data_IF_884110918172
#
_entry.id   IF_884110918172
#
_cell.length_a   1.000
_cell.length_b   1.000
_cell.length_c   1.000
_cell.angle_alpha   90.00
_cell.angle_beta   90.00
_cell.angle_gamma   90.00
#
_symmetry.space_group_name_H-M   'P 1'
#
loop_
_entity.id
_entity.type
_entity.pdbx_description
1 polymer ?
#
# COMPACT_ATOMS: atom_id res chain seq x y z
N UNK A 1 -11.00 -11.07 -10.43
CA UNK A 1 -11.36 -10.42 -11.40
C UNK A 1 -11.06 -8.65 -11.26
N UNK A 2 -11.50 -7.94 -9.90
CA UNK A 2 -11.34 -6.52 -10.53
C UNK A 2 -10.26 -5.68 -10.08
N UNK A 3 -9.24 -6.66 -9.08
CA UNK A 3 -7.69 -6.74 -9.44
C UNK A 3 -6.91 -6.55 -10.73
N UNK A 4 -7.63 -7.58 -11.43
CA UNK A 4 -7.07 -7.83 -12.35
C UNK A 4 -7.22 -6.84 -14.27
N UNK A 5 -8.65 -6.81 -14.01
CA UNK A 5 -9.05 -5.82 -14.53
C UNK A 5 -8.14 -4.69 -14.43
N UNK A 6 -8.26 -3.77 -12.78
CA UNK A 6 -7.75 -2.65 -12.89
C UNK A 6 -5.94 -2.95 -13.33
N UNK A 7 -5.16 -3.89 -13.57
CA UNK A 7 -4.05 -3.79 -13.97
C UNK A 7 -3.70 -3.89 -15.14
N UNK A 8 -4.85 -4.15 -16.16
CA UNK A 8 -5.00 -4.36 -17.56
C UNK A 8 -5.39 -2.75 -17.60
N UNK A 9 -6.08 -1.91 -16.93
CA UNK A 9 -6.26 -0.52 -17.03
C UNK A 9 -4.94 -0.08 -16.92
N UNK A 10 -4.54 -0.14 -15.82
CA UNK A 10 -3.41 0.72 -15.71
C UNK A 10 -2.43 1.02 -16.15
N UNK A 11 -2.11 -1.07 -17.34
CA UNK A 11 -0.91 -0.59 -17.84
C UNK A 11 -1.27 0.14 -19.33
N UNK A 12 -2.72 -0.37 -19.61
CA UNK A 12 -3.20 0.34 -20.71
C UNK A 12 -2.97 1.81 -21.25
N UNK A 13 -3.69 2.25 -19.31
CA UNK A 13 -3.44 3.99 -19.40
C UNK A 13 -2.08 4.50 -19.34
N UNK A 14 -1.51 3.69 -18.73
CA UNK A 14 0.00 4.10 -18.40
C UNK A 14 1.16 4.35 -19.90
N UNK A 15 1.13 3.06 -20.63
CA UNK A 15 1.05 2.87 -22.07
C UNK A 15 0.96 4.09 -22.65
N UNK A 16 -0.49 3.97 -23.21
CA UNK A 16 -0.91 5.38 -23.88
C UNK A 16 -1.34 6.30 -23.80
N UNK A 17 -1.32 6.54 -22.54
CA UNK A 17 -1.62 8.07 -21.74
C UNK A 17 -0.17 8.64 -21.75
N UNK A 18 1.32 8.04 -21.70
CA UNK A 18 2.46 8.68 -21.66
C UNK A 18 2.53 8.84 -22.91
N UNK A 19 2.41 8.46 -24.08
CA UNK A 19 2.53 8.24 -25.45
C UNK A 19 2.22 9.54 -25.67
N UNK A 20 0.82 10.08 -26.05
CA UNK A 20 -0.24 11.24 -25.75
C UNK A 20 0.18 12.36 -25.45
N UNK A 21 0.92 12.23 -23.95
CA UNK A 21 1.55 12.92 -23.60
C UNK A 21 2.78 13.98 -23.73
N UNK A 22 3.22 12.92 -24.45
CA UNK A 22 5.00 13.04 -24.64
C UNK A 22 4.80 13.75 -25.72
N UNK A 23 3.74 13.25 -27.04
CA UNK A 23 3.55 13.95 -28.03
C UNK A 23 2.90 15.65 -27.96
N UNK A 24 2.04 15.78 -27.12
CA UNK A 24 1.55 17.06 -26.63
C UNK A 24 2.87 17.72 -26.13
N UNK A 25 3.84 17.47 -25.45
CA UNK A 25 4.82 18.17 -24.99
C UNK A 25 6.04 18.45 -25.94
N UNK A 26 6.34 17.64 -27.16
CA UNK A 26 7.04 17.81 -28.03
C UNK A 26 5.95 18.84 -28.82
N UNK A 27 4.99 18.55 -28.97
CA UNK A 27 4.46 19.66 -29.92
C UNK A 27 4.13 21.12 -28.70
N UNK A 28 4.11 21.38 -28.17
CA UNK A 28 4.28 22.37 -27.15
C UNK A 28 5.89 22.47 -27.64
N UNK A 29 6.83 22.16 -27.19
CA UNK A 29 8.05 22.52 -27.39
C UNK A 29 8.30 23.08 -28.58
N UNK A 30 8.24 22.66 -29.97
CA UNK A 30 7.90 23.07 -30.80
C UNK A 30 7.87 24.73 -31.65
N UNK A 31 6.34 24.86 -30.88
CA UNK A 31 5.75 26.18 -30.65
C UNK A 31 6.54 26.93 -29.91
N UNK A 32 6.97 26.68 -28.92
CA UNK A 32 7.65 27.88 -28.10
C UNK A 32 8.91 27.93 -29.01
N UNK A 33 9.81 26.88 -29.03
CA UNK A 33 11.18 27.20 -30.09
C UNK A 33 10.91 27.99 -31.02
N UNK A 34 10.10 27.63 -31.76
CA UNK A 34 9.83 28.57 -33.24
C UNK A 34 9.62 30.11 -33.08
N UNK A 35 8.87 30.60 -31.56
CA UNK A 35 8.85 31.97 -31.61
C UNK A 35 7.66 32.42 -31.67
N UNK A 36 6.55 31.15 -31.27
CA UNK A 36 5.02 31.46 -31.30
C UNK A 36 4.15 32.45 -30.42
N UNK A 37 3.60 33.74 -30.86
CA UNK A 37 2.99 34.46 -30.05
C UNK A 37 2.56 33.97 -28.86
N UNK A 38 1.94 32.89 -28.80
CA UNK A 38 1.21 32.59 -27.46
C UNK A 38 2.05 32.03 -26.56
N UNK A 39 3.39 31.58 -27.12
CA UNK A 39 4.57 30.85 -26.31
C UNK A 39 4.30 30.55 -24.68
N UNK A 40 3.83 32.03 -23.98
CA UNK A 40 3.25 31.54 -22.57
C UNK A 40 2.04 30.78 -22.34
N UNK A 41 1.30 31.55 -23.25
CA UNK A 41 -0.02 30.29 -22.99
C UNK A 41 0.20 28.82 -23.38
N UNK A 42 0.81 28.57 -24.24
CA UNK A 42 1.26 27.39 -24.79
C UNK A 42 2.28 26.88 -23.33
N UNK A 43 3.01 27.49 -22.89
CA UNK A 43 4.08 27.18 -21.75
C UNK A 43 3.10 26.56 -20.71
N UNK A 44 2.13 27.60 -20.25
CA UNK A 44 1.08 27.38 -19.00
C UNK A 44 0.02 25.95 -19.33
N UNK A 45 -0.26 25.89 -20.65
CA UNK A 45 -1.43 24.53 -21.11
C UNK A 45 -0.10 23.48 -21.03
N UNK A 46 1.19 23.43 -21.29
CA UNK A 46 1.83 22.18 -21.18
C UNK A 46 2.00 21.75 -19.61
N UNK A 47 2.19 22.57 -18.66
CA UNK A 47 2.59 22.95 -17.20
C UNK A 47 1.13 22.16 -16.88
N UNK A 48 0.08 22.29 -17.23
CA UNK A 48 -0.97 22.38 -16.68
C UNK A 48 -1.57 20.59 -17.28
N UNK A 49 -1.12 20.44 -18.15
CA UNK A 49 -1.40 18.73 -18.84
C UNK A 49 -0.54 18.04 -18.25
N UNK A 50 0.38 18.19 -17.74
CA UNK A 50 2.16 17.56 -17.10
C UNK A 50 1.32 17.41 -15.77
N UNK A 51 1.23 18.74 -14.74
CA UNK A 51 0.38 18.31 -13.75
C UNK A 51 -0.51 17.26 -13.53
N UNK A 52 -1.78 17.52 -14.73
CA UNK A 52 -2.65 16.30 -14.73
C UNK A 52 -2.66 15.29 -15.13
N UNK A 53 -1.53 14.54 -15.85
CA UNK A 53 -1.34 13.42 -15.64
C UNK A 53 -0.27 12.92 -14.65
N UNK A 54 0.17 13.55 -14.20
CA UNK A 54 1.01 13.45 -12.58
C UNK A 54 0.04 12.88 -11.46
N UNK A 55 -1.21 13.93 -11.20
CA UNK A 55 -2.23 13.79 -10.44
C UNK A 55 -2.92 11.97 -11.16
N UNK A 56 -3.38 11.81 -12.30
CA UNK A 56 -3.62 10.46 -12.92
C UNK A 56 -3.35 9.41 -12.32
N UNK A 57 -1.59 9.50 -12.65
CA UNK A 57 -0.74 8.29 -12.23
C UNK A 57 -0.89 8.39 -10.80
N UNK A 58 -0.09 9.00 -9.73
CA UNK A 58 -0.25 9.26 -8.55
C UNK A 58 -2.23 8.21 -8.00
N UNK A 59 -3.06 8.65 -8.94
CA UNK A 59 -4.37 8.05 -8.52
C UNK A 59 -4.71 6.72 -8.72
N UNK A 60 -3.80 5.81 -10.06
CA UNK A 60 -4.08 5.12 -10.58
C UNK A 60 -3.08 4.40 -9.46
N UNK A 61 -1.99 4.65 -9.23
CA UNK A 61 -0.88 3.82 -7.92
C UNK A 61 -1.57 4.10 -6.70
N UNK A 62 -2.46 4.61 -5.90
CA UNK A 62 -3.29 4.70 -5.27
C UNK A 62 -4.14 3.79 -4.95
N UNK A 63 -4.92 3.29 -6.18
CA UNK A 63 -5.62 2.43 -6.17
C UNK A 63 -5.41 0.98 -6.67
N UNK A 64 -4.18 0.91 -7.26
CA UNK A 64 -3.46 -0.20 -7.29
C UNK A 64 -3.17 -0.77 -5.83
N UNK A 65 -2.54 0.30 -4.88
CA UNK A 65 -2.44 -0.66 -3.56
C UNK A 65 -3.49 -0.39 -2.80
N UNK A 66 -4.04 -0.13 -2.85
CA UNK A 66 -5.66 -0.30 -2.03
C UNK A 66 -5.97 -1.73 -2.49
N UNK A 67 -6.17 -2.04 -4.04
CA UNK A 67 -6.09 -3.26 -4.64
C UNK A 67 -6.13 -4.52 -4.33
N UNK A 68 -4.65 -4.23 -4.46
CA UNK A 68 -3.67 -5.31 -3.59
C UNK A 68 -3.92 -5.20 -2.16
N UNK A 69 -3.59 -4.52 -1.41
CA UNK A 69 -4.00 -4.43 0.19
C UNK A 69 -5.52 -5.62 0.27
N UNK A 70 -6.30 -4.82 -0.14
CA UNK A 70 -7.57 -5.76 -0.40
C UNK A 70 -7.58 -7.06 -0.61
N UNK A 71 -7.10 -7.62 -1.88
CA UNK A 71 -6.78 -9.19 -2.12
C UNK A 71 -5.98 -9.73 -0.73
N UNK A 72 -4.79 -9.17 -0.96
CA UNK A 72 -4.30 -9.95 0.50
C UNK A 72 -4.82 -10.38 2.01
N UNK A 73 -5.47 -9.26 2.33
CA UNK A 73 -6.33 -9.46 3.25
C UNK A 73 -7.24 -10.82 3.22
N UNK A 74 -7.95 -10.51 1.73
CA UNK A 74 -9.16 -11.36 1.45
C UNK A 74 -8.41 -12.95 1.44
N UNK A 75 -6.96 -13.15 0.77
CA UNK A 75 -6.50 -14.13 1.08
C UNK A 75 -6.06 -15.01 2.76
N UNK A 76 -5.67 -13.95 3.15
CA UNK A 76 -4.86 -14.00 4.52
C UNK A 76 -6.17 -14.53 4.92
N UNK A 77 -7.67 -13.95 5.62
CA UNK A 77 -8.58 -14.59 5.94
C UNK A 77 -9.86 -15.94 5.37
N UNK A 78 -9.25 -16.07 4.46
CA UNK A 78 -9.39 -17.39 3.76
C UNK A 78 -8.60 -18.35 4.13
N UNK A 79 -7.48 -18.20 3.78
CA UNK A 79 -6.36 -19.30 4.15
C UNK A 79 -6.34 -19.37 5.83
N UNK A 80 -6.56 -18.39 6.70
CA UNK A 80 -6.54 -18.75 8.01
C UNK A 80 -8.18 -19.67 8.67
N UNK A 81 -8.99 -19.34 7.76
CA UNK A 81 -9.97 -19.76 8.59
C UNK A 81 -9.93 -21.36 7.37
N UNK A 82 -9.85 -22.21 6.90
CA UNK A 82 -9.39 -23.13 5.87
C UNK A 82 -8.60 -23.82 7.50
N UNK A 83 -7.38 -23.28 7.63
CA UNK A 83 -6.48 -23.76 8.65
C UNK A 83 -7.39 -24.24 9.93
N UNK A 84 -7.78 -22.93 10.38
CA UNK A 84 -8.79 -23.12 11.26
C UNK A 84 -9.75 -24.14 11.70
N UNK A 85 -10.51 -24.55 10.40
CA UNK A 85 -10.91 -25.36 10.34
C UNK A 85 -10.74 -27.12 9.92
N UNK A 86 -9.73 -26.91 9.32
CA UNK A 86 -8.93 -28.42 9.59
C UNK A 86 -8.43 -28.53 10.89
N UNK A 87 -7.95 -27.88 11.61
CA UNK A 87 -7.74 -28.01 13.04
C UNK A 87 -9.40 -28.45 13.74
N UNK A 88 -9.83 -27.67 13.92
CA UNK A 88 -11.47 -28.28 14.79
C UNK A 88 -11.73 -29.28 14.09
N UNK A 89 -11.22 -29.79 12.77
CA UNK A 89 -11.83 -31.06 11.98
C UNK A 89 -11.18 -32.55 13.30
N UNK A 90 -9.60 -32.23 13.52
CA UNK A 90 -8.53 -33.30 13.51
C UNK A 90 -9.11 -33.29 15.04
N UNK A 91 -8.75 -32.22 16.02
CA UNK A 91 -9.66 -32.10 17.29
C UNK A 91 -10.85 -32.80 17.72
N UNK A 92 -11.64 -32.88 16.60
CA UNK A 92 -13.37 -33.06 16.99
C UNK A 92 -13.01 -34.98 16.69
N UNK A 93 -11.91 -35.56 16.24
CA UNK A 93 -11.31 -36.83 15.23
C UNK A 93 -10.30 -37.42 15.99
N UNK A 94 -9.75 -37.37 17.73
CA UNK A 94 -8.99 -38.13 18.03
C UNK A 94 -10.31 -39.55 18.59
N UNK A 95 -9.72 -40.77 18.57
CA UNK A 95 -9.83 -41.71 19.37
C UNK A 95 -9.68 -41.56 20.86
N UNK A 96 -11.05 -41.84 21.64
CA UNK A 96 -11.00 -41.81 23.24
C UNK A 96 -10.66 -42.85 23.42
N UNK A 97 -10.83 -44.15 22.75
CA UNK A 97 -11.05 -46.01 23.00
C UNK A 97 -9.48 -45.98 23.56
N UNK A 98 -9.52 -47.29 24.58
CA UNK A 98 -8.34 -47.80 24.70
C UNK A 98 -7.92 -49.10 24.51
N UNK A 99 -8.96 -49.59 23.86
CA UNK A 99 -9.08 -51.19 23.74
C UNK A 99 -9.27 -51.87 24.43
N UNK A 100 -9.53 -53.12 24.69
CA UNK A 100 -9.83 -54.45 25.45
C UNK A 100 -9.20 -55.10 26.09
N UNK A 101 -7.54 -55.11 25.24
CA UNK A 101 -7.05 -55.90 25.62
C UNK A 101 -5.98 -55.40 24.69
N UNK A 102 -4.38 -56.16 24.74
CA UNK A 102 -3.00 -55.95 24.88
C UNK A 102 -2.97 -55.57 23.23
N UNK A 103 -3.80 -56.04 22.59
CA UNK A 103 -3.33 -56.58 20.94
C UNK A 103 -4.13 -55.33 20.25
N UNK A 104 -5.71 -55.22 20.74
CA UNK A 104 -6.19 -54.17 20.54
C UNK A 104 -5.81 -52.34 20.98
N UNK A 105 -5.12 -52.28 22.27
CA UNK A 105 -4.40 -51.49 22.83
C UNK A 105 -2.87 -51.13 21.53
N UNK A 106 -2.46 -51.81 21.48
CA UNK A 106 -1.04 -51.93 20.88
C UNK A 106 -1.49 -51.26 18.77
N UNK A 107 -2.91 -52.00 18.89
CA UNK A 107 -3.32 -50.87 17.19
C UNK A 107 -3.90 -49.99 17.55
N UNK A 108 -4.50 -49.24 18.26
CA UNK A 108 -4.82 -48.01 18.38
C UNK A 108 -3.40 -47.36 18.37
N UNK A 109 -2.35 -47.23 19.64
CA UNK A 109 -1.21 -46.69 19.66
C UNK A 109 -0.88 -46.51 18.24
N UNK A 110 -0.33 -47.59 17.24
CA UNK A 110 0.00 -47.25 16.15
C UNK A 110 -0.85 -46.16 15.07
N UNK A 111 -2.05 -46.76 15.60
CA UNK A 111 -3.19 -45.78 14.59
C UNK A 111 -2.74 -44.14 15.14
N UNK A 112 -3.00 -44.27 16.35
CA UNK A 112 -2.45 -42.86 17.27
C UNK A 112 -1.78 -41.82 16.74
N UNK A 113 -0.27 -42.67 16.76
CA UNK A 113 0.74 -42.06 16.22
C UNK A 113 0.61 -41.65 15.15
N UNK A 114 0.38 -42.48 13.84
CA UNK A 114 -0.09 -42.19 12.18
C UNK A 114 -1.23 -40.91 12.28
N UNK A 115 -2.03 -40.70 13.24
CA UNK A 115 -3.26 -39.22 13.22
C UNK A 115 -2.07 -38.04 14.05
N UNK A 116 -1.52 -38.30 14.93
CA UNK A 116 -0.71 -37.64 15.05
C UNK A 116 0.84 -36.93 14.20
N UNK A 117 0.99 -37.89 13.40
CA UNK A 117 1.88 -37.43 12.24
C UNK A 117 1.02 -36.59 11.08
N UNK A 118 -0.04 -36.92 10.74
CA UNK A 118 -1.36 -35.84 10.62
C UNK A 118 -1.81 -34.69 10.78
N UNK A 119 -1.81 -34.70 11.97
CA UNK A 119 -1.71 -33.33 12.72
C UNK A 119 -0.69 -32.81 12.87
N UNK A 120 0.84 -33.06 12.76
CA UNK A 120 1.65 -31.80 12.44
C UNK A 120 1.88 -31.77 11.78
N UNK A 121 1.75 -32.07 10.01
CA UNK A 121 1.73 -31.93 8.99
C UNK A 121 0.49 -30.52 8.43
N UNK A 122 -0.09 -30.40 9.84
CA UNK A 122 -0.77 -28.81 9.47
C UNK A 122 -0.12 -28.02 10.03
N UNK A 123 0.89 -28.05 10.73
CA UNK A 123 2.13 -27.16 11.42
C UNK A 123 2.62 -26.26 10.28
N UNK A 124 3.13 -26.77 9.01
CA UNK A 124 3.55 -25.72 8.09
C UNK A 124 2.06 -24.61 6.97
N UNK A 125 0.81 -24.85 7.57
CA UNK A 125 -0.01 -24.41 7.35
C UNK A 125 -0.47 -23.16 8.23
N UNK A 126 -0.42 -23.71 9.76
CA UNK A 126 -0.37 -22.51 10.86
C UNK A 126 0.77 -21.92 10.93
N UNK A 127 1.98 -22.16 10.75
CA UNK A 127 2.80 -21.50 10.37
C UNK A 127 2.98 -20.27 9.17
N UNK A 128 3.03 -20.82 8.27
CA UNK A 128 2.37 -19.76 7.30
C UNK A 128 1.11 -18.65 7.36
N UNK A 129 0.19 -19.17 7.93
CA UNK A 129 -0.53 -17.89 8.37
C UNK A 129 -0.09 -17.30 9.65
N UNK A 130 0.37 -17.64 10.48
CA UNK A 130 1.25 -16.33 11.08
C UNK A 130 2.31 -16.27 11.12
N UNK A 131 2.97 -16.11 10.04
CA UNK A 131 4.21 -15.35 8.65
C UNK A 131 3.32 -14.31 8.51
N UNK A 132 2.09 -14.72 7.41
CA UNK A 132 1.35 -13.40 7.04
C UNK A 132 0.38 -12.68 8.14
N UNK A 133 0.41 -13.02 9.43
CA UNK A 133 -0.29 -12.33 9.91
C UNK A 133 0.85 -11.29 10.85
N UNK A 134 1.62 -11.74 10.32
CA UNK A 134 3.12 -11.09 11.39
C UNK A 134 3.51 -9.59 10.48
N UNK A 135 3.52 -10.13 9.31
CA UNK A 135 4.18 -9.25 7.41
C UNK A 135 3.02 -8.21 7.71
N UNK A 136 1.57 -8.59 7.94
CA UNK A 136 0.28 -7.21 7.95
C UNK A 136 0.45 -6.75 9.07
N UNK A 137 0.73 -6.56 10.18
CA UNK A 137 1.24 -6.05 11.65
C UNK A 137 2.54 -5.10 11.08
N UNK A 138 3.49 -5.99 10.86
CA UNK A 138 4.77 -5.59 9.90
C UNK A 138 4.73 -3.98 9.33
N UNK A 139 3.64 -4.25 8.31
CA UNK A 139 3.23 -3.17 7.49
C UNK A 139 2.44 -2.46 7.94
N UNK A 140 1.28 -2.47 8.70
CA UNK A 140 0.61 -1.21 9.43
C UNK A 140 1.20 -0.67 10.51
N UNK A 141 2.40 -1.44 11.14
CA UNK A 141 3.11 -0.36 11.84
C UNK A 141 4.40 0.46 11.01
N UNK A 142 4.94 -0.21 10.04
CA UNK A 142 5.72 1.17 9.04
C UNK A 142 4.34 2.10 8.74
N UNK A 143 3.59 1.82 8.35
CA UNK A 143 2.83 2.75 7.75
C UNK A 143 2.31 4.30 8.66
N UNK A 144 1.86 3.47 10.21
CA UNK A 144 2.24 4.39 11.06
C UNK A 144 3.01 5.35 11.43
N UNK A 145 4.01 4.58 11.31
CA UNK A 145 5.49 5.50 11.54
C UNK A 145 5.65 6.47 10.70
N UNK A 146 5.42 5.98 9.35
CA UNK A 146 5.62 7.11 8.13
C UNK A 146 4.67 8.19 8.36
N UNK A 147 3.34 8.29 8.73
CA UNK A 147 2.51 8.52 8.69
C UNK A 147 2.85 10.08 10.13
N UNK A 148 3.16 9.44 11.13
CA UNK A 148 3.75 10.05 12.54
C UNK A 148 4.55 11.00 11.82
N UNK A 149 6.40 10.59 11.22
CA UNK A 149 6.80 11.51 10.43
C UNK A 149 6.70 12.74 9.41
N UNK A 150 5.47 12.14 8.83
CA UNK A 150 4.84 13.46 7.73
C UNK A 150 4.30 14.41 8.39
N UNK A 151 3.19 14.18 9.37
CA UNK A 151 2.64 14.64 10.51
C UNK A 151 3.70 15.84 11.27
N UNK A 152 5.29 15.56 11.77
CA UNK A 152 5.73 16.19 12.04
C UNK A 152 6.70 16.67 10.57
N UNK A 153 6.86 16.65 9.99
CA UNK A 153 7.33 17.55 9.37
C UNK A 153 6.41 18.58 8.54
N UNK A 154 5.02 18.15 8.52
CA UNK A 154 4.06 19.24 7.98
C UNK A 154 4.00 20.59 9.39
N UNK A 155 4.12 19.84 10.48
CA UNK A 155 3.98 20.92 11.54
C UNK A 155 5.32 21.70 11.43
N UNK A 156 6.80 21.57 11.36
CA UNK A 156 7.60 21.95 10.91
C UNK A 156 7.35 22.89 10.23
N UNK A 157 6.86 22.80 8.61
CA UNK A 157 6.99 23.44 7.80
C UNK A 157 5.75 24.40 7.94
N UNK A 158 4.60 24.53 8.89
CA UNK A 158 3.55 25.41 9.36
C UNK A 158 4.95 26.20 10.17
N UNK A 159 5.63 26.00 11.19
CA UNK A 159 6.26 26.66 12.38
C UNK A 159 6.96 27.45 11.30
N UNK A 160 7.79 27.10 10.91
CA UNK A 160 8.75 27.96 9.84
C UNK A 160 8.31 29.01 9.17
N UNK A 161 6.95 28.92 8.72
CA UNK A 161 6.33 29.73 7.54
C UNK A 161 5.77 30.48 8.60
N UNK A 162 5.28 30.38 9.26
CA UNK A 162 5.07 31.38 10.43
C UNK A 162 5.77 32.51 11.09
N UNK A 163 7.10 31.71 11.29
CA UNK A 163 8.19 32.46 11.72
C UNK A 163 8.35 33.48 10.85
N UNK A 164 8.87 32.71 9.57
CA UNK A 164 9.45 33.97 8.34
C UNK A 164 8.07 35.08 8.08
N UNK A 165 6.71 35.02 8.21
CA UNK A 165 5.78 35.85 8.45
C UNK A 165 5.88 37.03 8.92
N UNK A 166 6.35 36.34 10.21
CA UNK A 166 6.28 37.28 11.56
C UNK A 166 8.08 38.17 11.65
N UNK A 167 8.88 37.95 11.30
CA UNK A 167 10.04 37.95 10.52
C UNK A 167 10.08 39.05 9.52
N UNK A 168 9.64 38.73 8.33
CA UNK A 168 8.78 39.82 6.98
C UNK A 168 8.45 41.41 8.23
N UNK A 169 7.26 40.87 8.93
CA UNK A 169 6.24 42.01 9.43
C UNK A 169 6.88 42.56 10.75
N UNK A 170 8.46 41.94 11.23
CA UNK A 170 9.21 43.04 11.89
C UNK A 170 10.29 43.70 11.30
N UNK A 171 11.10 43.13 10.37
CA UNK A 171 11.24 44.03 9.03
C UNK A 171 10.89 45.44 8.51
N UNK A 172 9.38 45.30 7.88
CA UNK A 172 8.48 46.17 7.48
C UNK A 172 8.73 47.18 8.84
N UNK A 173 8.66 46.65 10.41
CA UNK A 173 8.15 47.88 11.55
C UNK A 173 9.29 48.42 11.61
N UNK A 174 10.50 47.86 11.37
CA UNK A 174 11.65 48.59 11.39
C UNK A 174 11.94 49.47 10.32
N UNK A 175 11.91 49.40 9.21
CA UNK A 175 12.02 50.16 8.40
C UNK A 175 11.35 51.29 8.69
N UNK A 176 9.92 51.30 8.99
CA UNK A 176 9.19 52.12 8.81
C UNK A 176 9.63 52.87 10.31
N UNK A 177 9.89 52.47 11.28
CA UNK A 177 10.25 53.43 12.21
C UNK A 177 11.87 54.38 11.84
N UNK A 178 12.16 53.91 11.19
CA UNK A 178 13.42 54.76 10.59
C UNK A 178 13.60 55.59 9.14
N UNK A 179 12.57 55.89 8.82
CA UNK A 179 11.74 57.34 7.78
C UNK A 179 12.21 58.45 8.66
N UNK A 180 13.08 59.51 8.49
CA UNK A 180 12.90 60.63 8.73
C UNK A 180 11.79 61.32 8.15
N UNK A 181 11.00 62.32 9.10
CA UNK A 181 9.93 63.40 8.68
C UNK A 181 10.76 64.29 7.78
#
# INVERSE_FOLDING_TARGET
>A
LLRDKFREFSRDTGGLGQERVDAANAAAAALIAGGHPERAAVAQWQAGLNEAWAELLELVATRAQELAAAHDLQRFRRDARQVLAQLRDKARQVPEELGRDLRAAEGLERQHRAFEHDVQALSAQEGAVAAAWAELRGRCQRRRRLLGDTVEQFRFLRAARDLRLWMDGMHLQLQARERPR
#
